data_IF_177475517407
#
_entry.id   IF_177475517407
#
_cell.length_a   1.000
_cell.length_b   1.000
_cell.length_c   1.000
_cell.angle_alpha   90.00
_cell.angle_beta   90.00
_cell.angle_gamma   90.00
#
_symmetry.space_group_name_H-M   'P 1'
#
loop_
_entity.id
_entity.type
_entity.pdbx_description
1 polymer ?
#
# COMPACT_ATOMS: atom_id res chain seq x y z
N UNK A 1 12.24 -5.89 49.31
CA UNK A 1 12.03 -7.07 48.77
C UNK A 1 10.61 -7.07 47.73
N UNK A 2 10.78 -7.07 46.42
CA UNK A 2 10.34 -6.49 45.15
C UNK A 2 8.50 -7.25 45.53
N UNK A 3 7.76 -6.61 45.68
CA UNK A 3 6.29 -7.26 45.73
C UNK A 3 5.87 -7.55 44.51
N UNK A 4 6.28 -8.32 43.40
CA UNK A 4 5.84 -8.66 41.87
C UNK A 4 4.67 -8.43 41.75
N UNK A 5 3.77 -8.92 42.55
CA UNK A 5 2.26 -8.52 41.85
C UNK A 5 1.92 -7.08 42.24
N UNK A 6 2.33 -6.37 43.00
CA UNK A 6 1.76 -5.08 42.91
C UNK A 6 2.87 -4.28 41.78
N UNK A 7 3.78 -4.90 41.55
CA UNK A 7 4.67 -4.15 40.27
C UNK A 7 4.14 -4.49 38.69
N UNK A 8 3.35 -6.04 38.87
CA UNK A 8 2.80 -6.43 37.70
C UNK A 8 1.25 -5.30 37.29
N UNK A 9 0.89 -5.17 38.48
CA UNK A 9 -0.85 -4.35 38.86
C UNK A 9 -0.10 -2.92 38.16
N UNK A 10 0.54 -2.42 38.62
CA UNK A 10 1.37 -1.12 38.18
C UNK A 10 1.54 -0.88 36.46
N UNK A 11 2.41 -2.05 35.80
CA UNK A 11 2.90 -2.60 34.70
C UNK A 11 1.09 -2.36 33.72
N UNK A 12 0.56 -3.59 34.40
CA UNK A 12 -0.99 -3.45 33.50
C UNK A 12 -1.41 -1.90 33.50
N UNK A 13 -1.63 -1.32 34.37
CA UNK A 13 -2.25 -0.17 35.04
C UNK A 13 -1.56 0.82 33.92
N UNK A 14 -0.47 1.23 34.16
CA UNK A 14 0.28 2.09 32.87
C UNK A 14 -0.47 1.81 31.50
N UNK A 15 -0.09 0.74 31.31
CA UNK A 15 -0.25 0.37 29.80
C UNK A 15 -1.67 0.56 29.54
N UNK A 16 -2.30 0.23 30.14
CA UNK A 16 -3.90 0.80 30.29
C UNK A 16 -3.99 2.33 30.02
N UNK A 17 -3.88 2.75 30.76
CA UNK A 17 -3.56 4.70 31.00
C UNK A 17 -3.12 4.87 29.71
N UNK A 18 -1.92 4.72 28.86
CA UNK A 18 -1.23 4.94 27.56
C UNK A 18 -2.72 4.90 26.98
N UNK A 19 -3.75 4.40 26.97
CA UNK A 19 -4.50 4.64 25.58
C UNK A 19 -5.87 4.58 25.82
N UNK A 20 -6.08 5.75 27.55
CA UNK A 20 -7.66 5.70 28.25
C UNK A 20 -7.65 7.09 27.13
N UNK A 21 -8.75 7.33 26.64
CA UNK A 21 -9.39 8.45 25.84
C UNK A 21 -8.69 8.90 24.73
N UNK A 22 -8.07 8.01 24.12
CA UNK A 22 -7.54 7.80 22.92
C UNK A 22 -8.44 7.55 21.57
N UNK A 23 -9.44 8.39 21.02
CA UNK A 23 -10.29 7.37 20.06
C UNK A 23 -9.87 6.28 18.95
N UNK A 24 -8.64 6.71 18.66
CA UNK A 24 -7.64 5.78 17.40
C UNK A 24 -7.47 4.61 18.38
N UNK A 25 -6.94 4.67 19.49
CA UNK A 25 -7.09 3.09 20.20
C UNK A 25 -8.11 2.87 21.37
N UNK A 26 -9.45 2.70 20.81
CA UNK A 26 -10.49 2.47 21.81
C UNK A 26 -10.84 0.94 22.08
N UNK A 27 -10.13 0.28 20.89
CA UNK A 27 -10.86 -1.48 20.87
C UNK A 27 -9.29 -1.51 22.22
N UNK A 28 -7.61 -1.62 21.69
CA UNK A 28 -6.47 -1.50 22.30
C UNK A 28 -7.48 -1.18 23.71
N UNK A 29 -7.90 -0.20 23.79
CA UNK A 29 -8.09 0.34 25.49
C UNK A 29 -8.84 -0.74 26.19
N UNK A 30 -9.93 -1.20 25.80
CA UNK A 30 -10.76 -1.85 26.03
C UNK A 30 -10.09 -3.12 26.26
N UNK A 31 -9.77 -3.92 25.65
CA UNK A 31 -8.69 -5.24 26.01
C UNK A 31 -7.38 -5.07 27.01
N UNK A 32 -7.19 -3.92 27.25
CA UNK A 32 -5.58 -3.57 27.83
C UNK A 32 -6.60 -3.31 29.11
N UNK A 33 -7.48 -2.62 29.49
CA UNK A 33 -8.28 -2.47 30.12
C UNK A 33 -9.15 -3.60 31.43
N UNK A 34 -9.40 -4.59 30.63
CA UNK A 34 -9.82 -6.07 30.60
C UNK A 34 -8.81 -6.69 31.48
N UNK A 35 -7.78 -6.85 30.18
CA UNK A 35 -6.47 -7.75 31.52
C UNK A 35 -5.63 -6.53 32.28
N UNK A 36 -5.67 -5.70 32.38
CA UNK A 36 -5.42 -5.26 34.36
C UNK A 36 -6.54 -5.60 35.05
N UNK A 37 -7.78 -5.42 34.58
CA UNK A 37 -9.24 -5.83 35.62
C UNK A 37 -8.96 -7.10 36.06
N UNK A 38 -8.61 -8.19 35.25
CA UNK A 38 -7.92 -9.58 35.65
C UNK A 38 -6.78 -9.50 36.64
N UNK A 39 -5.42 -9.21 36.35
CA UNK A 39 -4.45 -8.77 37.18
C UNK A 39 -4.76 -8.51 38.60
N UNK A 40 -5.26 -6.82 38.32
CA UNK A 40 -5.77 -5.89 39.72
C UNK A 40 -7.29 -7.20 40.71
N UNK A 41 -7.76 -8.25 40.18
CA UNK A 41 -8.35 -8.81 40.84
C UNK A 41 -7.40 -10.38 41.35
N UNK A 42 -6.58 -10.53 41.27
CA UNK A 42 -5.32 -11.16 41.74
C UNK A 42 -5.03 -11.19 43.15
N UNK A 43 -4.63 -11.96 43.70
CA UNK A 43 -3.90 -11.86 45.32
C UNK A 43 -2.38 -12.73 45.07
N UNK A 44 -2.53 -13.47 43.97
CA UNK A 44 -1.08 -14.33 44.13
C UNK A 44 -0.76 -13.90 42.61
N UNK A 45 0.47 -14.22 41.70
CA UNK A 45 0.86 -14.05 40.27
C UNK A 45 0.19 -15.65 39.92
N UNK A 46 0.49 -16.29 40.60
CA UNK A 46 0.18 -17.98 40.76
C UNK A 46 -1.61 -17.82 40.22
N UNK A 47 -2.43 -17.35 40.59
CA UNK A 47 -3.80 -16.65 39.69
C UNK A 47 -3.74 -15.98 39.02
N UNK A 48 -3.19 -15.21 38.32
CA UNK A 48 -3.43 -14.50 37.24
C UNK A 48 -3.01 -15.31 36.07
N UNK A 49 -1.82 -16.07 36.01
CA UNK A 49 -1.48 -17.61 35.25
C UNK A 49 -2.87 -17.94 34.70
N UNK A 50 -3.27 -18.51 35.26
CA UNK A 50 -5.09 -19.28 35.42
C UNK A 50 -5.73 -18.82 35.05
N UNK A 51 -5.97 -17.02 35.36
CA UNK A 51 -7.36 -16.56 34.83
C UNK A 51 -6.68 -15.66 33.61
N UNK A 52 -5.66 -15.30 32.97
CA UNK A 52 -5.14 -14.61 31.89
C UNK A 52 -5.66 -14.87 31.07
N UNK A 53 -6.08 -16.58 30.49
CA UNK A 53 -6.56 -16.83 29.27
C UNK A 53 -6.17 -16.44 28.05
N UNK A 54 -7.11 -15.74 27.07
CA UNK A 54 -6.68 -15.22 25.21
C UNK A 54 -6.80 -13.75 26.16
N UNK A 55 -6.51 -13.16 27.29
CA UNK A 55 -6.64 -11.71 27.42
C UNK A 55 -5.20 -11.16 26.67
N UNK A 56 -4.07 -11.72 26.24
CA UNK A 56 -3.00 -11.43 25.62
C UNK A 56 -3.26 -11.21 23.90
N UNK A 57 -3.67 -12.38 23.52
CA UNK A 57 -4.21 -12.71 22.82
C UNK A 57 -5.19 -11.10 21.78
N UNK A 58 -6.44 -11.30 22.78
CA UNK A 58 -7.08 -9.87 22.40
C UNK A 58 -6.81 -8.50 22.35
N UNK A 59 -5.77 -8.47 23.34
CA UNK A 59 -4.75 -7.08 22.94
C UNK A 59 -4.32 -6.98 22.18
N UNK A 60 -3.54 -7.65 21.19
CA UNK A 60 -3.10 -7.93 20.17
C UNK A 60 -4.13 -7.92 19.09
N UNK A 61 -5.00 -8.74 18.86
CA UNK A 61 -6.11 -8.56 17.58
C UNK A 61 -6.73 -7.16 17.73
N UNK A 62 -7.03 -6.45 19.46
CA UNK A 62 -7.46 -5.00 19.40
C UNK A 62 -6.31 -4.13 18.90
N UNK A 63 -5.06 -4.24 18.90
CA UNK A 63 -3.81 -3.32 18.27
C UNK A 63 -4.06 -3.00 16.93
N UNK A 64 -4.23 -4.02 16.37
CA UNK A 64 -4.14 -4.27 14.90
C UNK A 64 -5.14 -4.05 14.04
N UNK A 65 -6.53 -4.58 14.95
CA UNK A 65 -7.99 -3.29 14.48
C UNK A 65 -7.54 -1.84 14.41
N UNK A 66 -7.36 -1.40 15.57
CA UNK A 66 -7.14 -0.03 15.84
C UNK A 66 -6.47 0.56 14.79
N UNK A 67 -4.97 0.40 14.40
CA UNK A 67 -4.08 0.24 13.65
C UNK A 67 -4.27 0.44 12.09
N UNK A 68 -5.14 -0.54 11.44
CA UNK A 68 -5.56 -0.91 10.47
C UNK A 68 -7.21 -0.16 10.33
N UNK A 69 -7.50 0.56 10.94
CA UNK A 69 -8.82 1.48 11.22
C UNK A 69 -8.19 2.82 11.13
N UNK A 70 -7.04 3.20 11.85
CA UNK A 70 -6.46 4.75 11.82
C UNK A 70 -5.82 4.41 9.91
N UNK A 71 -4.81 3.54 9.64
CA UNK A 71 -4.55 3.59 8.24
C UNK A 71 -5.65 3.46 6.95
N UNK A 72 -6.78 3.14 7.16
CA UNK A 72 -7.78 2.60 6.58
C UNK A 72 -8.50 4.32 6.15
N UNK A 73 -8.75 4.89 7.38
CA UNK A 73 -9.11 6.74 7.23
C UNK A 73 -7.85 6.94 6.13
N UNK A 74 -6.72 7.19 7.05
CA UNK A 74 -5.81 7.61 6.04
C UNK A 74 -5.58 7.57 4.36
N UNK A 75 -5.54 6.30 4.02
CA UNK A 75 -5.84 5.70 2.82
C UNK A 75 -6.89 6.20 1.83
N UNK A 76 -8.42 6.19 2.58
CA UNK A 76 -9.40 6.70 1.99
C UNK A 76 -9.50 8.69 1.80
N UNK A 77 -8.84 9.27 2.66
CA UNK A 77 -8.76 10.62 2.52
C UNK A 77 -7.77 11.08 1.61
N UNK A 78 -6.82 10.27 1.22
CA UNK A 78 -6.15 10.11 0.71
C UNK A 78 -6.48 9.67 -0.93
N UNK A 79 -7.15 9.05 -1.35
CA UNK A 79 -7.96 8.21 -2.15
C UNK A 79 -6.94 7.36 -2.89
N UNK A 80 -6.17 6.23 -1.76
CA UNK A 80 -5.29 5.30 -1.83
C UNK A 80 -5.64 4.14 -2.28
N UNK A 81 -6.04 3.71 -3.17
CA UNK A 81 -7.04 2.57 -3.27
C UNK A 81 -6.52 1.56 -2.92
N UNK A 82 -5.13 1.05 -3.19
CA UNK A 82 -4.47 0.07 -3.03
C UNK A 82 -4.12 -0.84 -1.88
N UNK A 83 -3.51 0.83 -0.99
CA UNK A 83 -3.60 0.44 0.44
C UNK A 83 -4.91 0.15 1.44
N UNK A 84 -5.55 1.49 1.08
CA UNK A 84 -6.87 0.84 1.53
C UNK A 84 -7.43 -1.01 1.26
N UNK A 85 -7.69 -0.97 0.66
CA UNK A 85 -7.99 -2.38 -0.07
C UNK A 85 -7.29 -3.45 0.83
N UNK A 86 -6.11 -3.57 1.30
CA UNK A 86 -4.83 -4.16 2.01
C UNK A 86 -5.58 -3.61 3.35
N UNK A 87 -5.62 -2.71 4.52
CA UNK A 87 -6.04 -2.74 5.26
C UNK A 87 -7.51 -3.19 5.57
N UNK A 88 -8.76 -3.10 4.60
CA UNK A 88 -9.63 -3.73 4.88
C UNK A 88 -9.89 -5.13 4.80
N UNK A 89 -8.96 -6.28 3.57
CA UNK A 89 -8.83 -7.47 4.07
C UNK A 89 -8.17 -7.87 5.00
N UNK A 90 -7.21 -7.14 6.10
CA UNK A 90 -7.36 -7.51 7.60
C UNK A 90 -8.00 -7.41 8.58
N UNK A 91 -8.78 -6.13 8.27
CA UNK A 91 -9.91 -6.28 9.21
C UNK A 91 -10.66 -7.13 9.10
N UNK A 92 -11.14 -7.80 7.67
CA UNK A 92 -12.15 -8.40 7.70
C UNK A 92 -11.48 -10.43 8.36
N UNK A 93 -9.98 -10.72 7.90
CA UNK A 93 -9.25 -11.76 8.38
C UNK A 93 -9.16 -11.71 10.06
N UNK A 94 -9.28 -10.50 10.42
CA UNK A 94 -8.28 -10.65 11.94
C UNK A 94 -9.90 -11.27 12.97
N UNK A 95 -11.10 -11.11 12.50
CA UNK A 95 -12.18 -11.81 13.26
C UNK A 95 -11.88 -13.02 13.88
N UNK A 96 -11.66 -14.44 12.60
CA UNK A 96 -11.58 -15.71 13.13
C UNK A 96 -10.33 -15.61 13.27
N UNK A 97 -9.13 -14.59 13.91
CA UNK A 97 -8.18 -15.22 14.35
C UNK A 97 -8.04 -15.62 15.87
N UNK A 98 -7.55 -16.30 16.41
CA UNK A 98 -7.29 -17.00 17.65
C UNK A 98 -5.98 -17.24 18.48
N UNK A 99 -4.45 -16.66 17.78
CA UNK A 99 -3.81 -16.65 18.34
C UNK A 99 -2.71 -16.02 17.29
N UNK A 100 -2.03 -15.40 18.26
CA UNK A 100 -1.13 -13.98 17.38
C UNK A 100 -0.15 -14.59 16.55
N UNK A 101 0.21 -15.76 17.03
CA UNK A 101 0.88 -16.33 15.62
C UNK A 101 -0.25 -16.56 14.53
N UNK A 102 -0.93 -16.74 14.31
CA UNK A 102 -2.05 -16.84 13.25
C UNK A 102 -2.43 -15.62 12.64
N UNK A 103 -2.54 -13.94 13.76
CA UNK A 103 -2.66 -13.04 13.26
C UNK A 103 -1.44 -12.52 12.71
N UNK A 104 0.05 -12.62 13.51
CA UNK A 104 1.48 -12.37 12.81
C UNK A 104 1.44 -12.66 10.86
N UNK A 105 1.03 -14.56 11.06
CA UNK A 105 0.95 -14.77 9.73
C UNK A 105 0.30 -14.79 8.27
N UNK A 106 -1.21 -13.87 8.93
CA UNK A 106 -2.33 -13.29 8.12
C UNK A 106 -1.80 -11.62 7.61
N UNK A 107 -1.44 -11.49 8.93
CA UNK A 107 -0.81 -9.82 8.43
C UNK A 107 0.42 -9.90 7.77
N UNK A 108 1.30 -10.86 7.59
CA UNK A 108 2.73 -10.88 6.92
C UNK A 108 2.08 -11.38 5.08
N UNK A 109 0.87 -12.41 5.18
CA UNK A 109 0.59 -12.51 3.53
C UNK A 109 -0.33 -11.44 2.95
N UNK A 110 -0.86 -10.88 3.57
CA UNK A 110 -1.64 -9.19 3.25
C UNK A 110 -0.57 -8.53 2.76
N UNK A 111 0.29 -8.36 3.83
CA UNK A 111 1.41 -7.16 3.52
C UNK A 111 2.00 -7.34 1.94
N UNK A 112 2.63 -8.97 2.03
CA UNK A 112 3.08 -9.69 0.64
C UNK A 112 2.38 -9.43 -0.02
N UNK A 113 1.12 -9.55 -0.35
CA UNK A 113 0.32 -9.14 -2.12
C UNK A 113 0.10 -8.05 -1.56
N UNK A 114 0.40 -6.90 -0.90
CA UNK A 114 -0.13 -5.95 -0.79
C UNK A 114 1.34 -5.19 -1.58
N UNK A 115 2.56 -5.47 -1.39
CA UNK A 115 3.81 -5.14 -2.00
C UNK A 115 3.32 -5.63 -3.70
N UNK A 116 2.94 -6.71 -4.04
CA UNK A 116 2.66 -7.21 -5.02
C UNK A 116 1.87 -6.18 -6.10
N UNK A 117 0.61 -6.08 -5.02
CA UNK A 117 -0.34 -4.98 -5.60
C UNK A 117 0.62 -3.14 -6.04
N UNK A 118 1.09 -3.03 -4.89
CA UNK A 118 2.00 -1.79 -5.40
C UNK A 118 2.75 -1.96 -6.10
N UNK A 119 3.34 -2.78 -6.61
CA UNK A 119 4.42 -3.00 -7.90
C UNK A 119 3.73 -3.03 -9.05
N UNK A 120 3.00 -3.60 -9.01
CA UNK A 120 2.07 -3.95 -10.38
C UNK A 120 1.07 -2.33 -10.75
N UNK A 121 0.89 -1.74 -9.59
CA UNK A 121 0.10 -0.67 -9.75
C UNK A 121 1.03 0.26 -10.01
N UNK A 122 1.53 0.41 -11.58
CA UNK A 122 2.47 1.37 -11.73
C UNK A 122 1.80 2.08 -13.31
N UNK A 123 2.05 3.66 -13.16
CA UNK A 123 2.37 4.20 -14.30
C UNK A 123 3.55 4.35 -15.30
N UNK A 124 4.69 4.01 -14.43
CA UNK A 124 5.99 3.35 -15.84
C UNK A 124 6.02 2.89 -16.86
N UNK A 125 5.99 3.16 -17.94
CA UNK A 125 7.49 4.34 -18.16
C UNK A 125 6.53 5.32 -18.97
N UNK A 126 5.07 5.36 -18.48
CA UNK A 126 4.16 6.72 -19.16
C UNK A 126 4.64 7.71 -18.05
N UNK A 127 5.28 8.13 -16.94
CA UNK A 127 5.85 8.85 -16.56
C UNK A 127 7.34 9.61 -17.38
N UNK A 128 7.33 9.00 -18.48
CA UNK A 128 8.59 9.49 -19.10
C UNK A 128 8.40 10.05 -20.09
N UNK A 129 7.96 11.31 -20.44
CA UNK A 129 7.05 12.42 -21.53
C UNK A 129 8.45 12.90 -22.45
N UNK A 130 9.66 12.90 -21.83
CA UNK A 130 10.76 14.02 -23.12
C UNK A 130 11.09 13.25 -24.37
N UNK A 131 10.22 11.41 -24.49
CA UNK A 131 10.58 10.84 -25.90
C UNK A 131 9.74 10.86 -26.64
N UNK A 132 8.33 11.22 -25.81
CA UNK A 132 7.11 11.39 -26.54
C UNK A 132 7.18 12.69 -27.37
N UNK A 133 7.18 13.75 -26.75
CA UNK A 133 7.70 15.28 -27.18
C UNK A 133 8.96 15.20 -28.51
N UNK A 134 10.15 14.41 -27.95
CA UNK A 134 10.80 14.27 -29.21
C UNK A 134 10.30 13.70 -30.20
N UNK A 135 9.43 12.55 -30.40
CA UNK A 135 8.97 11.83 -31.11
C UNK A 135 7.91 12.97 -32.42
N UNK A 136 7.31 13.28 -31.38
CA UNK A 136 6.09 14.56 -32.04
C UNK A 136 6.53 15.88 -32.82
N UNK A 137 7.72 16.22 -31.57
CA UNK A 137 8.86 17.55 -32.27
C UNK A 137 9.61 16.81 -33.84
N UNK A 138 10.25 15.98 -33.96
CA UNK A 138 10.60 14.86 -35.33
C UNK A 138 9.44 14.42 -36.64
N UNK A 139 8.22 14.33 -36.07
CA UNK A 139 6.92 13.54 -36.98
C UNK A 139 6.60 15.08 -37.62
N UNK A 140 6.59 15.99 -36.87
CA UNK A 140 5.50 16.44 -37.48
C UNK A 140 6.21 18.47 -37.78
N UNK A 141 7.67 18.54 -37.64
CA UNK A 141 8.51 19.65 -37.76
C UNK A 141 8.83 19.69 -38.90
N UNK A 142 8.95 20.69 -39.86
CA UNK A 142 9.43 20.63 -41.16
C UNK A 142 10.70 21.09 -40.98
N UNK A 143 11.72 19.61 -41.53
CA UNK A 143 13.50 19.17 -41.42
C UNK A 143 13.42 19.92 -43.00
N UNK A 144 14.28 20.66 -42.95
CA UNK A 144 15.16 20.38 -44.44
C UNK A 144 15.87 19.38 -44.90
N UNK A 145 15.60 19.00 -46.27
CA UNK A 145 15.52 17.96 -47.03
C UNK A 145 17.20 17.22 -46.32
N UNK A 146 18.21 18.26 -46.57
CA UNK A 146 19.63 17.65 -45.71
C UNK A 146 19.41 16.92 -44.40
N UNK A 147 18.41 16.66 -43.94
CA UNK A 147 18.49 16.53 -42.65
C UNK A 147 17.12 15.21 -42.06
N UNK A 148 16.31 15.48 -43.38
CA UNK A 148 14.87 14.45 -43.00
C UNK A 148 15.45 13.26 -42.67
N UNK A 149 16.57 12.42 -43.42
CA UNK A 149 16.92 10.88 -42.92
C UNK A 149 17.22 10.80 -41.52
N UNK A 150 18.03 11.55 -41.42
CA UNK A 150 19.07 11.46 -39.58
C UNK A 150 17.66 11.54 -39.14
N UNK A 151 16.58 12.31 -38.76
CA UNK A 151 15.47 12.55 -37.69
C UNK A 151 14.49 11.62 -37.76
N UNK A 152 14.01 11.14 -39.23
CA UNK A 152 13.34 9.89 -39.24
C UNK A 152 14.09 8.60 -38.69
N UNK A 153 15.51 8.97 -38.40
CA UNK A 153 15.77 7.41 -37.85
C UNK A 153 16.12 8.04 -36.11
N UNK A 154 16.22 9.10 -35.91
CA UNK A 154 15.97 9.72 -34.68
C UNK A 154 14.49 9.03 -34.03
N UNK A 155 13.63 9.35 -35.16
CA UNK A 155 11.90 9.08 -34.53
C UNK A 155 11.67 7.73 -34.28
N UNK A 156 12.23 6.64 -35.36
CA UNK A 156 12.42 5.40 -34.79
C UNK A 156 13.19 4.50 -34.14
N UNK A 157 14.18 5.34 -33.66
CA UNK A 157 14.84 4.69 -32.56
C UNK A 157 14.43 5.21 -31.30
N UNK A 158 13.39 6.22 -30.84
CA UNK A 158 12.44 6.19 -29.61
C UNK A 158 11.51 6.21 -29.85
N UNK A 159 10.80 5.76 -30.76
CA UNK A 159 9.71 4.60 -31.10
C UNK A 159 10.05 3.02 -30.18
N UNK A 160 11.37 2.52 -30.87
CA UNK A 160 11.29 1.32 -30.36
C UNK A 160 12.28 1.60 -28.98
N UNK A 161 12.74 2.65 -28.58
CA UNK A 161 13.14 2.35 -27.83
C UNK A 161 11.62 2.51 -26.15
N UNK A 162 10.53 3.01 -26.30
CA UNK A 162 9.06 3.17 -25.94
C UNK A 162 8.72 1.92 -26.29
N UNK A 163 8.38 0.66 -27.26
CA UNK A 163 8.05 -0.13 -27.35
C UNK A 163 8.83 -0.57 -26.31
N UNK A 164 10.09 -0.95 -26.71
CA UNK A 164 11.06 -1.98 -25.61
C UNK A 164 10.69 -1.49 -24.16
N UNK A 165 10.64 -0.36 -23.79
CA UNK A 165 10.62 0.10 -22.21
C UNK A 165 9.13 -0.53 -21.76
N UNK A 166 7.87 -0.57 -22.84
CA UNK A 166 6.59 -1.43 -22.16
C UNK A 166 6.94 -2.78 -22.21
N UNK A 167 7.24 -3.40 -23.20
CA UNK A 167 7.41 -4.95 -23.07
C UNK A 167 8.53 -5.25 -22.42
N UNK A 168 9.20 -4.47 -22.20
CA UNK A 168 10.23 -4.62 -20.69
C UNK A 168 9.49 -4.55 -19.17
N UNK A 169 8.69 -3.56 -19.10
CA UNK A 169 8.16 -3.76 -17.70
C UNK A 169 6.47 -4.72 -17.92
N UNK A 170 6.42 -4.95 -19.03
CA UNK A 170 5.66 -6.18 -19.05
C UNK A 170 6.03 -7.10 -18.72
N UNK A 171 7.50 -7.78 -19.28
CA UNK A 171 7.66 -8.85 -19.09
C UNK A 171 8.01 -9.12 -17.56
N UNK A 172 8.67 -7.85 -16.93
CA UNK A 172 9.15 -7.82 -15.33
C UNK A 172 7.88 -7.84 -14.82
N UNK A 173 7.14 -7.22 -14.57
CA UNK A 173 5.52 -7.33 -13.72
C UNK A 173 4.94 -8.78 -14.24
N UNK A 174 5.38 -9.59 -15.30
CA UNK A 174 4.82 -10.89 -15.63
C UNK A 174 5.70 -11.65 -14.12
N UNK A 175 6.99 -11.25 -14.06
CA UNK A 175 7.26 -12.59 -12.51
C UNK A 175 6.54 -12.09 -11.47
N UNK A 176 5.57 -11.45 -11.32
CA UNK A 176 5.05 -11.36 -10.24
C UNK A 176 3.83 -11.60 -10.05
N UNK A 177 3.04 -10.79 -11.44
CA UNK A 177 1.91 -11.22 -12.09
C UNK A 177 1.54 -11.47 -13.30
N UNK A 178 1.13 -12.99 -13.23
CA UNK A 178 1.30 -13.57 -14.39
C UNK A 178 -0.16 -12.96 -15.66
N UNK A 179 0.37 -12.92 -16.47
CA UNK A 179 -0.58 -12.27 -17.63
C UNK A 179 -0.70 -10.97 -17.23
N UNK A 180 -0.02 -10.20 -16.68
CA UNK A 180 -0.43 -8.80 -16.29
C UNK A 180 0.16 -7.97 -17.52
N UNK A 181 -0.27 -6.77 -18.02
CA UNK A 181 -0.48 -5.99 -18.68
C UNK A 181 -0.45 -4.41 -18.37
N UNK A 182 0.16 -3.63 -19.24
CA UNK A 182 -0.02 -2.17 -18.54
C UNK A 182 -1.54 -1.68 -19.38
N UNK A 183 -2.04 -1.02 -18.31
CA UNK A 183 -3.25 -0.69 -18.26
C UNK A 183 -3.05 1.21 -18.07
N UNK A 184 -3.31 1.97 -19.32
CA UNK A 184 -3.14 3.33 -19.08
C UNK A 184 -4.68 4.25 -18.67
N UNK A 185 -5.73 3.20 -18.33
CA UNK A 185 -6.68 3.77 -16.91
C UNK A 185 -6.41 3.98 -15.85
N UNK A 186 -5.03 3.43 -15.68
CA UNK A 186 -4.53 3.71 -13.87
C UNK A 186 -4.23 4.94 -13.86
N UNK A 187 -3.40 5.54 -15.14
CA UNK A 187 -3.01 6.60 -15.07
C UNK A 187 -4.30 7.83 -14.87
N UNK A 188 -5.44 7.41 -14.91
CA UNK A 188 -6.67 8.29 -14.82
C UNK A 188 -6.78 8.34 -13.22
N UNK A 189 -6.63 7.59 -12.54
CA UNK A 189 -6.94 7.59 -11.47
C UNK A 189 -6.46 8.76 -10.62
N UNK A 190 -7.14 9.31 -9.64
CA UNK A 190 -6.74 10.46 -8.88
C UNK A 190 -5.36 10.03 -8.23
N UNK A 191 -4.98 8.83 -7.58
CA UNK A 191 -3.91 8.74 -6.86
C UNK A 191 -2.76 8.86 -7.46
N UNK A 192 -2.88 8.73 -8.65
CA UNK A 192 -1.38 8.55 -9.60
C UNK A 192 -1.19 9.98 -10.74
N UNK A 193 -2.70 10.55 -10.42
CA UNK A 193 -2.64 12.01 -11.40
C UNK A 193 -2.12 13.03 -10.63
N UNK A 194 -2.05 13.09 -9.14
CA UNK A 194 -1.82 13.63 -8.07
C UNK A 194 -0.54 13.32 -7.74
N UNK A 195 0.50 12.58 -8.41
CA UNK A 195 2.00 12.10 -8.53
C UNK A 195 2.69 12.95 -9.71
N UNK A 196 1.57 13.25 -11.15
CA UNK A 196 1.46 13.73 -12.23
C UNK A 196 2.03 15.34 -12.16
N UNK A 197 2.54 16.29 -12.53
CA UNK A 197 2.87 17.83 -12.36
C UNK A 197 2.56 18.64 -13.71
N UNK A 198 1.24 17.72 -14.47
CA UNK A 198 0.91 17.80 -15.64
C UNK A 198 -0.37 18.09 -15.87
N UNK A 199 -0.63 19.27 -17.01
CA UNK A 199 -2.67 18.92 -16.68
C UNK A 199 -3.30 18.02 -17.28
N UNK A 200 -4.78 17.77 -17.04
CA UNK A 200 -5.17 16.76 -18.17
C UNK A 200 -5.04 16.16 -19.42
N UNK A 201 -5.42 17.59 -20.35
CA UNK A 201 -5.10 17.35 -21.55
C UNK A 201 -3.14 16.95 -21.94
N UNK A 202 -2.50 17.57 -21.35
CA UNK A 202 -0.90 16.31 -21.76
C UNK A 202 -1.17 15.56 -21.72
N UNK A 203 -1.68 15.08 -20.30
CA UNK A 203 -1.77 13.31 -20.06
C UNK A 203 -2.55 12.62 -21.30
N UNK A 204 -3.78 13.44 -21.15
CA UNK A 204 -4.71 13.11 -23.02
C UNK A 204 -3.66 12.81 -23.84
N UNK A 205 -3.01 13.89 -24.12
CA UNK A 205 -2.33 13.66 -25.98
C UNK A 205 -1.23 12.58 -25.48
N UNK A 206 -0.64 12.29 -24.56
CA UNK A 206 0.19 11.71 -24.55
C UNK A 206 -0.34 10.03 -24.31
N UNK A 207 -0.88 9.43 -23.86
CA UNK A 207 -1.60 8.47 -23.59
C UNK A 207 -2.39 8.16 -25.18
N UNK A 208 -2.83 9.19 -25.64
CA UNK A 208 -3.21 8.51 -27.21
C UNK A 208 -2.13 8.41 -28.00
N UNK A 209 -1.31 9.44 -27.94
CA UNK A 209 0.40 8.98 -28.73
C UNK A 209 0.85 7.50 -28.32
N UNK A 210 0.80 7.17 -26.93
CA UNK A 210 1.69 6.20 -26.46
C UNK A 210 0.83 4.69 -27.35
N UNK A 211 -0.39 5.19 -27.07
CA UNK A 211 -1.46 3.87 -27.34
C UNK A 211 -1.23 3.97 -28.89
N UNK A 212 -0.80 4.78 -29.91
CA UNK A 212 -0.80 4.68 -31.58
C UNK A 212 0.55 4.15 -31.59
N UNK A 213 1.31 4.50 -30.64
CA UNK A 213 2.33 4.02 -30.73
C UNK A 213 2.58 2.64 -30.74
N UNK A 214 2.28 1.47 -29.22
CA UNK A 214 1.80 0.63 -28.75
C UNK A 214 0.86 -0.17 -29.81
N UNK A 215 0.00 -0.21 -30.50
CA UNK A 215 -1.19 -0.46 -30.76
C UNK A 215 -1.13 -0.59 -32.65
N UNK A 216 0.00 -0.54 -33.16
CA UNK A 216 0.11 -0.63 -34.82
C UNK A 216 0.57 -2.26 -34.63
#
# INVERSE_FOLDING_TARGET
>A
MINYLEAYKQYYFLRMKQREGNEDYCNTYAAEKMLFDIINSCTTLEEFKDKIGSANEQVAMALVIDEQNIRLRHYEEIKETVKAACCRRILDKVKPCKHVSELITMVNEEQNLLNIEITTDTIYPFADMLFLENLEIWEQSEIPAAYKEKYAAYANEERTSIESAYAAIEKEMNNWQPGWKFSFEKIDKEKHRRLLPYSNEVIATQKQLTQKILHK
#
